data_IF_735509489059
#
_entry.id   IF_735509489059
#
_cell.length_a   1.000
_cell.length_b   1.000
_cell.length_c   1.000
_cell.angle_alpha   90.00
_cell.angle_beta   90.00
_cell.angle_gamma   90.00
#
_symmetry.space_group_name_H-M   'P 1'
#
loop_
_entity.id
_entity.type
_entity.pdbx_description
1 polymer ?
#
# COMPACT_ATOMS: atom_id res chain seq x y z
N UNK A 1 30.10 -4.23 -3.05
CA UNK A 1 28.77 -4.15 -4.36
C UNK A 1 27.20 -3.64 -3.03
N UNK A 2 26.77 -2.56 -2.52
CA UNK A 2 26.32 -2.83 -1.86
C UNK A 2 24.65 -2.63 -1.98
N UNK A 3 24.16 -3.68 -1.00
CA UNK A 3 22.18 -3.83 -1.51
C UNK A 3 21.57 -2.41 -1.56
N UNK A 4 21.43 -1.78 -2.56
CA UNK A 4 20.99 -0.41 -1.76
C UNK A 4 19.52 -0.46 -1.40
N UNK A 5 19.19 -1.23 -0.55
CA UNK A 5 17.76 -0.94 0.44
C UNK A 5 17.13 0.28 0.63
N UNK A 6 16.94 1.49 -0.16
CA UNK A 6 16.58 2.59 0.70
C UNK A 6 15.31 2.82 1.58
N UNK A 7 14.76 2.93 3.07
CA UNK A 7 14.56 2.56 3.48
C UNK A 7 13.42 3.64 3.51
N UNK A 8 11.96 3.96 4.42
CA UNK A 8 11.63 4.95 4.63
C UNK A 8 11.49 5.19 5.87
N UNK A 9 12.18 5.88 6.21
CA UNK A 9 12.16 6.63 7.87
C UNK A 9 11.04 6.99 8.17
N UNK A 10 10.57 6.26 9.07
CA UNK A 10 9.33 7.31 9.89
C UNK A 10 9.90 8.11 10.88
N UNK A 11 10.09 9.33 11.06
CA UNK A 11 10.51 9.82 11.82
C UNK A 11 9.00 10.29 12.89
N UNK A 12 8.93 10.55 14.46
CA UNK A 12 8.67 10.28 15.35
C UNK A 12 7.18 11.39 15.36
N UNK A 13 6.88 12.29 14.14
CA UNK A 13 5.47 12.92 14.15
C UNK A 13 5.39 12.85 12.47
N UNK A 14 6.60 12.69 11.37
CA UNK A 14 6.60 12.85 10.10
C UNK A 14 6.71 11.97 9.04
N UNK A 15 6.44 11.39 7.80
CA UNK A 15 7.11 11.31 6.44
C UNK A 15 8.00 11.63 6.48
N UNK A 16 9.23 10.77 6.07
CA UNK A 16 10.65 11.58 5.58
C UNK A 16 9.97 11.34 4.33
N UNK A 17 10.59 12.23 3.32
CA UNK A 17 9.97 12.47 1.83
C UNK A 17 11.20 12.11 0.95
N UNK A 18 11.17 10.92 0.14
CA UNK A 18 12.75 10.38 -0.38
C UNK A 18 13.17 11.85 -1.44
N UNK A 19 14.67 12.21 -1.41
CA UNK A 19 15.27 12.85 -2.24
C UNK A 19 15.34 12.70 -3.87
N UNK A 20 14.98 11.44 -4.18
CA UNK A 20 15.45 10.98 -5.04
C UNK A 20 14.45 11.43 -6.20
N UNK A 21 14.32 11.18 -7.79
CA UNK A 21 13.27 12.18 -8.62
C UNK A 21 12.03 10.92 -8.94
N UNK A 22 10.65 11.68 -9.05
CA UNK A 22 9.52 10.60 -8.83
C UNK A 22 8.74 11.00 -7.67
N UNK A 23 8.37 9.70 -7.45
CA UNK A 23 7.93 9.43 -5.93
C UNK A 23 9.05 8.86 -5.13
N UNK A 24 10.03 8.65 -5.60
CA UNK A 24 11.52 8.13 -4.51
C UNK A 24 10.91 7.08 -4.31
N UNK A 25 10.59 5.85 -4.84
CA UNK A 25 9.81 4.67 -4.45
C UNK A 25 10.29 3.77 -5.79
N UNK A 26 10.84 2.72 -5.69
CA UNK A 26 10.86 1.47 -6.47
C UNK A 26 10.45 0.32 -6.09
N UNK A 27 9.73 -0.37 -6.93
CA UNK A 27 9.10 -1.46 -6.46
C UNK A 27 10.19 -2.93 -6.83
N UNK A 28 10.75 -3.49 -6.10
CA UNK A 28 11.79 -4.95 -6.52
C UNK A 28 11.31 -5.54 -7.99
N UNK A 29 12.38 -5.74 -8.57
CA UNK A 29 12.27 -6.65 -9.81
C UNK A 29 11.25 -8.12 -9.84
N UNK A 30 11.40 -8.34 -8.72
CA UNK A 30 10.10 -9.96 -8.52
C UNK A 30 9.52 -10.06 -7.66
N UNK A 31 8.85 -8.62 -7.20
CA UNK A 31 7.75 -8.32 -6.54
C UNK A 31 6.13 -8.60 -7.11
N UNK A 32 6.28 -8.80 -8.29
CA UNK A 32 5.00 -9.46 -8.97
C UNK A 32 5.05 -11.29 -9.13
N UNK A 33 6.14 -11.79 -8.77
CA UNK A 33 6.43 -13.20 -8.75
C UNK A 33 5.62 -13.61 -7.25
N UNK A 34 6.22 -12.72 -6.20
CA UNK A 34 6.42 -12.67 -4.71
C UNK A 34 5.11 -12.28 -4.11
N UNK A 35 4.75 -11.43 -4.55
CA UNK A 35 3.30 -10.84 -4.51
C UNK A 35 2.09 -11.20 -5.79
N UNK A 36 1.57 -12.01 -6.18
CA UNK A 36 0.64 -12.22 -7.11
C UNK A 36 -0.57 -11.34 -6.76
N UNK A 37 -1.26 -11.02 -7.87
CA UNK A 37 -2.22 -10.42 -7.71
C UNK A 37 -3.19 -11.00 -7.00
N UNK A 38 -3.68 -10.57 -6.14
CA UNK A 38 -5.13 -11.44 -5.15
C UNK A 38 -6.56 -10.56 -5.23
N UNK A 39 -7.61 -11.15 -5.84
CA UNK A 39 -9.03 -10.76 -5.97
C UNK A 39 -8.87 -9.66 -4.38
N UNK A 40 -9.02 -8.61 -5.09
CA UNK A 40 -9.31 -7.40 -3.80
C UNK A 40 -10.12 -7.07 -4.04
N UNK A 41 -11.79 -6.77 -3.20
CA UNK A 41 -12.79 -6.34 -2.88
C UNK A 41 -13.54 -6.97 -2.28
N UNK A 42 -13.93 -7.00 -0.99
CA UNK A 42 -15.33 -7.89 -0.62
C UNK A 42 -16.06 -6.23 -0.75
N UNK A 43 -17.18 -6.76 -1.65
CA UNK A 43 -18.24 -5.44 -1.93
C UNK A 43 -19.48 -5.60 -0.65
N UNK A 44 -18.79 -6.31 0.32
CA UNK A 44 -19.58 -6.88 1.34
C UNK A 44 -20.15 -5.28 1.91
N UNK A 45 -21.17 -4.33 1.75
CA UNK A 45 -21.94 -3.77 2.56
C UNK A 45 -22.15 -4.47 3.46
N UNK A 46 -22.38 -3.57 4.77
CA UNK A 46 -23.23 -3.45 6.11
C UNK A 46 -24.62 -2.97 5.15
N UNK A 47 -25.54 -4.10 5.88
CA UNK A 47 -27.11 -3.36 5.28
C UNK A 47 -27.93 -3.42 6.48
N UNK A 48 -28.82 -2.50 6.47
CA UNK A 48 -29.69 -2.65 7.47
C UNK A 48 -31.08 -4.25 7.42
N UNK A 49 -31.55 -4.40 8.29
CA UNK A 49 -32.22 -5.24 8.03
C UNK A 49 -33.78 -4.99 6.82
N UNK A 50 -33.91 -4.09 6.54
CA UNK A 50 -34.51 -3.48 5.35
C UNK A 50 -33.74 -3.64 4.13
N UNK A 51 -32.35 -4.11 4.51
CA UNK A 51 -31.84 -3.99 3.11
C UNK A 51 -31.41 -2.87 2.35
N UNK A 52 -31.07 -1.67 2.76
CA UNK A 52 -30.45 -0.68 3.06
C UNK A 52 -29.12 -0.50 3.31
N UNK A 53 -28.31 0.06 2.50
CA UNK A 53 -26.57 0.35 2.90
C UNK A 53 -26.50 1.43 4.20
N UNK A 54 -26.06 0.48 5.03
CA UNK A 54 -25.34 1.31 6.55
C UNK A 54 -24.51 1.68 5.98
N UNK A 55 -23.86 3.15 6.25
CA UNK A 55 -22.41 3.77 6.66
C UNK A 55 -21.91 3.02 7.96
N UNK A 56 -20.49 2.61 7.43
CA UNK A 56 -19.67 1.87 8.27
C UNK A 56 -19.45 1.75 9.92
#
# INVERSE_FOLDING_TARGET
>A
MGDGKEHIDAVTSGISIPEAPGIGVELRDDAEERYPVKERGSVSAFRYADGSVKDW
#
